data_IF_195982512058
#
_entry.id   IF_195982512058
#
_cell.length_a   1.000
_cell.length_b   1.000
_cell.length_c   1.000
_cell.angle_alpha   90.00
_cell.angle_beta   90.00
_cell.angle_gamma   90.00
#
_symmetry.space_group_name_H-M   'P 1'
#
loop_
_entity.id
_entity.type
_entity.pdbx_description
1 polymer ?
#
# COMPACT_ATOMS: atom_id res chain seq x y z
N UNK A 1 27.26 1.65 -18.76
CA UNK A 1 27.43 1.60 -17.35
C UNK A 1 25.94 3.38 -17.42
N UNK A 2 24.97 2.92 -17.10
CA UNK A 2 24.00 3.78 -17.53
C UNK A 2 23.81 4.43 -16.03
N UNK A 3 23.52 5.73 -16.11
CA UNK A 3 24.12 6.65 -15.22
C UNK A 3 22.68 7.34 -14.52
N UNK A 4 21.44 6.36 -15.27
CA UNK A 4 20.57 6.65 -14.88
C UNK A 4 19.95 5.76 -13.18
N UNK A 5 19.71 6.21 -11.97
CA UNK A 5 18.84 5.04 -11.03
C UNK A 5 17.98 4.55 -11.52
N UNK A 6 18.08 3.30 -11.38
CA UNK A 6 16.50 2.46 -11.88
C UNK A 6 15.47 3.31 -10.77
N UNK A 7 15.00 3.82 -10.19
CA UNK A 7 14.19 4.36 -9.69
C UNK A 7 13.66 5.33 -10.72
N UNK A 8 14.31 6.18 -11.33
CA UNK A 8 14.10 7.62 -11.92
C UNK A 8 13.36 7.15 -13.43
N UNK A 9 13.96 5.99 -14.15
CA UNK A 9 13.48 5.15 -15.18
C UNK A 9 12.40 4.63 -15.10
N UNK A 10 12.08 3.67 -13.94
CA UNK A 10 10.63 3.79 -13.61
C UNK A 10 9.08 4.99 -13.34
N UNK A 11 10.12 5.53 -12.63
CA UNK A 11 8.95 6.89 -12.81
C UNK A 11 8.47 7.38 -14.07
N UNK A 12 9.30 7.79 -15.37
CA UNK A 12 9.53 8.15 -16.78
C UNK A 12 8.60 7.37 -17.22
N UNK A 13 8.73 6.10 -17.17
CA UNK A 13 7.72 4.94 -17.96
C UNK A 13 6.81 4.93 -17.57
N UNK A 14 6.21 5.31 -15.91
CA UNK A 14 5.04 5.27 -15.39
C UNK A 14 4.28 6.53 -15.50
N UNK A 15 4.92 7.64 -16.27
CA UNK A 15 4.32 8.59 -16.01
C UNK A 15 4.31 9.06 -18.25
N UNK A 16 4.31 7.83 -18.37
CA UNK A 16 4.51 8.25 -20.64
C UNK A 16 2.90 8.17 -20.53
N UNK A 17 2.44 7.57 -20.31
CA UNK A 17 0.94 7.83 -20.71
C UNK A 17 0.11 9.29 -20.63
N UNK A 18 0.75 9.94 -18.90
CA UNK A 18 0.25 11.12 -18.90
C UNK A 18 1.09 12.30 -19.77
N UNK A 19 2.32 12.21 -19.76
CA UNK A 19 2.98 12.70 -21.24
C UNK A 19 2.61 13.16 -22.13
N UNK A 20 2.73 11.80 -22.99
CA UNK A 20 1.66 11.92 -24.39
C UNK A 20 0.52 12.51 -24.17
N UNK A 21 -0.58 12.13 -23.71
CA UNK A 21 -1.60 13.14 -23.19
C UNK A 21 -0.99 14.42 -23.04
N UNK A 22 -0.59 14.83 -22.25
CA UNK A 22 -0.29 16.12 -22.16
C UNK A 22 0.09 17.14 -23.18
N UNK A 23 1.14 15.68 -24.17
CA UNK A 23 1.22 16.74 -25.93
C UNK A 23 0.90 16.63 -26.60
N UNK A 24 -0.52 15.84 -26.73
CA UNK A 24 -1.16 16.14 -27.75
C UNK A 24 -2.05 16.86 -27.00
N UNK A 25 -2.67 17.53 -26.30
CA UNK A 25 -3.52 18.40 -25.26
C UNK A 25 -3.00 19.53 -25.75
N UNK A 26 -1.77 19.85 -25.74
CA UNK A 26 -0.95 21.15 -25.91
C UNK A 26 -1.00 21.21 -27.60
N UNK A 27 -1.09 19.77 -28.63
CA UNK A 27 -0.78 19.95 -29.98
C UNK A 27 -2.15 20.42 -29.93
N UNK A 28 -3.81 20.40 -29.67
CA UNK A 28 -4.78 20.03 -30.24
C UNK A 28 -4.69 21.58 -29.51
N UNK A 29 -4.28 22.35 -28.70
CA UNK A 29 -4.56 23.47 -28.23
C UNK A 29 -3.96 24.57 -29.16
N UNK A 30 -2.88 24.31 -29.59
CA UNK A 30 -2.59 24.48 -30.59
C UNK A 30 -3.00 24.95 -31.69
N UNK A 31 -3.35 23.88 -32.41
CA UNK A 31 -4.31 23.73 -33.20
C UNK A 31 -5.56 24.48 -33.46
N UNK A 32 -6.11 24.63 -32.12
CA UNK A 32 -7.13 24.86 -32.20
C UNK A 32 -7.12 26.67 -32.07
N UNK A 33 -6.23 27.47 -31.76
CA UNK A 33 -5.63 29.05 -32.00
C UNK A 33 -4.66 29.45 -32.81
N UNK A 34 -4.90 28.21 -33.67
CA UNK A 34 -3.98 28.75 -35.11
C UNK A 34 -4.72 28.36 -36.49
N UNK A 35 -5.81 27.46 -36.36
CA UNK A 35 -6.74 27.44 -37.57
C UNK A 35 -7.99 27.83 -37.34
N UNK A 36 -8.19 28.10 -38.73
CA UNK A 36 -10.10 28.70 -38.73
C UNK A 36 -10.82 27.79 -39.80
N UNK A 37 -11.88 27.89 -39.51
CA UNK A 37 -12.90 26.80 -40.16
C UNK A 37 -13.56 25.64 -39.79
N UNK A 38 -13.53 24.92 -40.41
CA UNK A 38 -13.85 23.71 -39.92
C UNK A 38 -13.09 22.72 -39.28
N UNK A 39 -11.58 23.37 -39.56
CA UNK A 39 -10.47 22.50 -38.41
C UNK A 39 -10.75 22.93 -37.01
N UNK A 40 -11.20 23.93 -36.88
CA UNK A 40 -11.52 24.25 -35.32
C UNK A 40 -12.14 23.33 -34.69
N UNK A 41 -13.03 23.03 -35.28
CA UNK A 41 -14.39 21.92 -34.87
C UNK A 41 -13.73 20.61 -34.63
N UNK A 42 -12.77 20.09 -35.13
CA UNK A 42 -11.81 18.79 -35.42
C UNK A 42 -10.65 19.31 -33.81
N UNK A 43 -10.36 20.16 -34.01
CA UNK A 43 -9.21 20.40 -32.94
C UNK A 43 -10.07 20.54 -31.41
N UNK A 44 -11.04 21.25 -31.16
CA UNK A 44 -12.35 20.75 -30.19
C UNK A 44 -12.09 19.58 -29.87
N UNK A 45 -13.05 18.61 -30.82
CA UNK A 45 -12.78 17.72 -30.55
C UNK A 45 -11.49 16.72 -30.06
N UNK A 46 -10.71 17.09 -30.61
CA UNK A 46 -9.45 16.43 -30.21
C UNK A 46 -9.05 16.67 -28.58
N UNK A 47 -8.94 17.56 -28.63
CA UNK A 47 -8.90 18.77 -26.94
C UNK A 47 -9.86 18.08 -25.66
N UNK A 48 -11.19 17.50 -25.95
CA UNK A 48 -12.10 16.96 -25.18
C UNK A 48 -11.38 15.36 -24.90
N UNK A 49 -11.01 14.80 -26.07
CA UNK A 49 -10.44 12.90 -25.99
C UNK A 49 -9.30 13.29 -25.28
N UNK A 50 -8.32 14.38 -25.79
CA UNK A 50 -7.00 14.26 -24.91
C UNK A 50 -7.34 14.77 -23.13
N UNK A 51 -8.30 15.80 -23.00
CA UNK A 51 -8.47 15.95 -21.61
C UNK A 51 -9.09 14.68 -20.85
N UNK A 52 -10.03 14.09 -21.74
CA UNK A 52 -10.32 12.52 -21.03
C UNK A 52 -9.33 11.65 -20.83
N UNK A 53 -7.97 11.54 -21.85
CA UNK A 53 -7.25 11.07 -21.65
C UNK A 53 -5.90 11.20 -20.71
N UNK A 54 -5.81 12.60 -20.05
CA UNK A 54 -5.22 13.21 -19.28
C UNK A 54 -5.69 12.90 -18.37
N UNK A 55 -6.55 13.31 -17.76
CA UNK A 55 -7.56 13.08 -16.54
C UNK A 55 -7.29 11.22 -16.19
N UNK A 56 -7.96 10.58 -17.16
CA UNK A 56 -7.62 9.00 -17.33
C UNK A 56 -6.08 8.86 -16.90
N UNK A 57 -5.23 9.04 -16.89
CA UNK A 57 -4.12 8.77 -16.96
C UNK A 57 -3.34 9.56 -15.51
N UNK A 58 -3.97 10.45 -15.29
CA UNK A 58 -4.05 11.28 -14.16
C UNK A 58 -4.55 10.52 -12.70
N UNK A 59 -5.59 10.15 -13.28
CA UNK A 59 -6.15 9.32 -12.00
C UNK A 59 -5.28 7.68 -11.93
N UNK A 60 -5.20 7.08 -12.88
CA UNK A 60 -4.29 5.66 -12.74
C UNK A 60 -2.93 5.62 -12.00
N UNK A 61 -2.75 6.95 -12.41
CA UNK A 61 -1.00 7.78 -12.16
C UNK A 61 -1.09 7.41 -10.43
N UNK A 62 -2.39 7.99 -9.95
CA UNK A 62 -2.44 8.66 -8.28
C UNK A 62 -2.76 7.03 -8.09
N UNK A 63 -3.26 6.49 -8.57
CA UNK A 63 -3.67 5.06 -7.98
C UNK A 63 -2.16 3.97 -7.86
N UNK A 64 -1.39 3.80 -8.63
CA UNK A 64 -0.34 3.92 -8.64
C UNK A 64 0.62 4.84 -7.81
N UNK A 65 0.56 5.50 -7.17
CA UNK A 65 1.21 6.80 -6.27
C UNK A 65 0.96 6.34 -4.68
N UNK A 66 -0.04 5.81 -4.38
CA UNK A 66 -0.14 5.27 -3.40
C UNK A 66 0.33 3.68 -2.68
N UNK A 67 0.40 2.95 -3.77
CA UNK A 67 0.33 1.29 -3.69
C UNK A 67 1.95 0.78 -3.39
N UNK A 68 2.68 2.01 -2.72
CA UNK A 68 4.19 1.38 -2.18
C UNK A 68 4.24 0.39 -1.20
N UNK A 69 3.19 -0.16 -0.28
CA UNK A 69 2.64 -1.01 0.47
C UNK A 69 2.60 -2.56 -0.07
N UNK A 70 3.79 -3.17 0.50
CA UNK A 70 4.13 -4.78 -0.08
C UNK A 70 2.53 -5.26 0.25
N UNK A 71 1.64 -5.29 -0.55
CA UNK A 71 0.42 -6.37 -0.26
C UNK A 71 -0.91 -5.12 0.19
N UNK A 72 -2.25 -6.02 0.66
CA UNK A 72 -2.73 -5.35 0.29
C UNK A 72 -3.53 -5.99 2.11
N UNK A 73 -3.91 -4.94 2.87
CA UNK A 73 -4.63 -5.32 4.43
C UNK A 73 -6.33 -5.33 4.01
N UNK A 74 -7.06 -6.27 4.47
CA UNK A 74 -8.82 -6.43 4.39
C UNK A 74 -9.13 -6.95 5.35
N UNK A 75 -9.64 -6.41 6.53
CA UNK A 75 -10.66 -6.61 7.69
C UNK A 75 -11.99 -6.67 7.07
N UNK A 76 -12.64 -8.15 7.34
CA UNK A 76 -13.82 -8.42 7.03
C UNK A 76 -14.37 -8.95 8.50
N UNK A 77 -15.68 -8.79 9.24
CA UNK A 77 -16.03 -9.77 10.18
C UNK A 77 -14.98 -9.71 11.43
N UNK A 78 -14.06 -9.48 11.77
CA UNK A 78 -13.41 -10.04 12.80
C UNK A 78 -12.21 -10.94 11.94
N UNK A 79 -12.17 -11.13 10.80
CA UNK A 79 -10.78 -11.38 10.24
C UNK A 79 -10.28 -11.00 9.47
N UNK A 80 -8.83 -11.03 9.67
CA UNK A 80 -7.86 -10.06 8.87
C UNK A 80 -7.00 -10.93 8.03
N UNK A 81 -7.36 -10.28 6.44
CA UNK A 81 -6.48 -10.76 5.84
C UNK A 81 -5.52 -10.30 5.00
N UNK A 82 -4.12 -10.44 4.93
CA UNK A 82 -2.92 -10.05 4.20
C UNK A 82 -3.02 -10.38 2.39
N UNK A 83 -2.81 -9.73 1.56
CA UNK A 83 -2.49 -10.70 0.32
C UNK A 83 -0.80 -9.78 -0.11
N UNK A 84 -0.15 -10.39 0.18
CA UNK A 84 1.29 -9.84 -0.18
C UNK A 84 1.78 -10.57 -1.64
N UNK A 85 2.62 -9.90 -1.94
CA UNK A 85 3.56 -10.46 -3.64
C UNK A 85 3.74 -12.31 -3.54
N UNK A 86 4.15 -12.46 -2.65
CA UNK A 86 4.66 -13.28 -2.06
C UNK A 86 4.31 -14.52 -1.42
N UNK A 87 3.87 -14.08 -0.12
CA UNK A 87 3.23 -14.51 1.03
C UNK A 87 2.14 -14.23 1.45
N UNK A 88 0.84 -14.86 1.86
CA UNK A 88 -0.63 -14.04 2.38
C UNK A 88 -0.95 -14.83 3.34
N UNK A 89 -2.30 -14.81 3.58
CA UNK A 89 -3.05 -15.68 4.75
C UNK A 89 -4.01 -14.98 5.06
N UNK A 90 -4.87 -15.76 6.62
CA UNK A 90 -6.10 -14.64 6.76
C UNK A 90 -5.93 -15.45 8.38
N UNK A 91 -6.16 -14.49 9.40
CA UNK A 91 -6.26 -14.87 10.81
C UNK A 91 -7.56 -14.37 11.28
N UNK A 92 -7.63 -15.13 12.33
CA UNK A 92 -9.11 -14.53 13.52
C UNK A 92 -8.85 -13.84 14.09
N UNK A 93 -9.22 -12.68 14.54
CA UNK A 93 -9.01 -11.33 15.19
C UNK A 93 -9.57 -12.01 16.77
N UNK A 94 -10.18 -12.85 16.74
CA UNK A 94 -10.65 -13.90 18.00
C UNK A 94 -9.73 -14.80 18.54
N UNK A 95 -9.23 -15.47 17.73
CA UNK A 95 -8.18 -16.73 17.88
C UNK A 95 -6.56 -15.99 17.32
N UNK A 96 -6.40 -14.94 17.86
CA UNK A 96 -5.28 -14.16 17.89
C UNK A 96 -4.57 -14.87 19.27
N UNK A 97 -3.38 -15.29 19.08
CA UNK A 97 -2.40 -15.66 20.50
C UNK A 97 -1.73 -14.57 20.69
N UNK A 98 -0.64 -13.67 19.91
CA UNK A 98 0.51 -12.84 20.07
C UNK A 98 0.32 -12.08 18.89
N UNK A 99 0.36 -10.07 18.97
CA UNK A 99 0.44 -9.83 18.35
C UNK A 99 2.06 -8.93 18.15
N UNK A 100 3.08 -9.41 17.50
CA UNK A 100 4.25 -8.84 18.14
C UNK A 100 5.05 -8.03 16.34
N UNK A 101 6.08 -7.28 16.77
CA UNK A 101 6.43 -5.92 16.00
C UNK A 101 7.58 -6.56 15.54
N UNK A 102 7.82 -7.15 14.74
CA UNK A 102 9.23 -7.31 13.55
C UNK A 102 10.21 -6.16 13.02
N UNK A 103 10.53 -5.66 13.79
CA UNK A 103 11.67 -4.42 13.65
C UNK A 103 13.19 -4.37 12.41
N UNK A 104 13.44 -5.86 12.59
CA UNK A 104 14.33 -6.16 11.83
C UNK A 104 14.92 -6.28 10.68
N UNK A 105 13.65 -6.07 10.00
CA UNK A 105 13.22 -6.02 8.43
C UNK A 105 12.64 -4.79 8.19
N UNK A 106 13.35 -4.11 7.07
CA UNK A 106 12.91 -2.54 6.67
C UNK A 106 12.01 -2.81 5.24
N UNK A 107 10.65 -2.27 4.85
CA UNK A 107 10.26 -1.98 5.86
C UNK A 107 9.33 -2.91 7.61
N UNK A 108 9.45 -2.39 8.68
CA UNK A 108 8.83 -3.27 10.03
C UNK A 108 8.08 -3.98 9.39
N UNK A 109 7.35 -5.19 10.00
CA UNK A 109 6.43 -6.02 9.72
C UNK A 109 5.72 -6.19 11.25
N UNK A 110 4.32 -6.30 11.19
CA UNK A 110 4.05 -6.86 12.54
C UNK A 110 3.72 -8.85 11.57
N UNK A 111 3.84 -9.38 13.38
CA UNK A 111 3.44 -10.70 12.76
C UNK A 111 2.60 -11.20 14.19
N UNK A 112 1.30 -11.72 13.54
CA UNK A 112 0.55 -12.27 13.82
C UNK A 112 0.35 -13.46 14.09
N UNK A 113 0.50 -14.59 15.67
CA UNK A 113 0.56 -15.63 15.97
C UNK A 113 -0.47 -16.30 15.77
N UNK A 114 -1.41 -17.28 15.47
CA UNK A 114 -3.26 -17.93 15.24
C UNK A 114 -2.38 -19.23 15.59
N UNK A 115 -2.93 -19.90 16.91
CA UNK A 115 -2.62 -21.85 17.34
C UNK A 115 -2.70 -22.47 15.63
N UNK A 116 -2.22 -23.51 15.56
CA UNK A 116 -2.42 -24.44 14.16
C UNK A 116 -1.87 -23.57 13.27
N UNK A 117 -1.94 -22.63 12.76
CA UNK A 117 -1.85 -21.80 11.04
C UNK A 117 -0.08 -21.29 11.45
N UNK A 118 0.80 -21.30 10.25
CA UNK A 118 1.87 -20.47 9.89
C UNK A 118 1.11 -18.47 10.36
N UNK A 119 2.01 -18.50 11.05
CA UNK A 119 3.03 -16.61 11.33
C UNK A 119 2.39 -16.18 10.49
N UNK A 120 0.90 -14.93 10.53
CA UNK A 120 1.28 -14.14 8.96
C UNK A 120 2.10 -12.98 9.63
N UNK A 121 2.74 -12.46 8.39
CA UNK A 121 3.61 -11.77 8.40
C UNK A 121 2.86 -10.45 7.72
N UNK A 122 2.99 -9.45 8.26
CA UNK A 122 2.58 -7.80 7.54
C UNK A 122 2.99 -6.98 7.17
N UNK A 123 3.41 -6.18 6.35
CA UNK A 123 3.95 -5.11 6.17
C UNK A 123 4.16 -3.86 6.86
N UNK A 124 4.35 -2.57 7.74
CA UNK A 124 3.51 -1.77 8.46
C UNK A 124 3.13 -0.96 7.15
N UNK A 125 3.45 -0.88 6.11
CA UNK A 125 3.25 0.22 4.79
C UNK A 125 2.17 -0.42 4.01
N UNK A 126 1.55 -1.74 4.26
CA UNK A 126 1.30 -2.20 3.56
C UNK A 126 -0.41 -1.59 2.81
N UNK A 127 -1.18 -1.35 2.16
CA UNK A 127 -2.32 -0.84 2.02
C UNK A 127 -3.46 -1.11 2.82
N UNK A 128 -3.93 -0.56 3.69
CA UNK A 128 -4.67 -0.97 4.21
C UNK A 128 -4.29 -0.96 5.95
N UNK A 129 -3.01 -0.89 5.99
CA UNK A 129 -2.83 -1.07 7.40
C UNK A 129 -3.21 0.20 8.44
N UNK A 130 -3.92 0.77 8.28
CA UNK A 130 -4.60 1.39 9.30
C UNK A 130 -5.99 0.80 9.79
N UNK A 131 -5.98 -0.33 8.67
CA UNK A 131 -7.46 -1.21 9.41
C UNK A 131 -7.10 -2.43 10.68
N UNK A 132 -5.59 -2.38 10.50
CA UNK A 132 -5.00 -3.17 11.27
C UNK A 132 -5.04 -2.82 12.75
N UNK A 133 -4.35 -1.06 12.78
CA UNK A 133 -4.68 -0.10 13.75
C UNK A 133 -5.92 -0.39 14.90
N UNK A 134 -7.43 -0.82 14.20
CA UNK A 134 -8.22 -0.62 14.85
C UNK A 134 -8.76 -1.92 15.08
N UNK A 135 -8.15 -2.85 14.26
CA UNK A 135 -8.82 -4.18 14.68
C UNK A 135 -7.81 -4.60 16.17
N UNK A 136 -6.70 -4.08 15.96
CA UNK A 136 -5.99 -4.45 17.07
C UNK A 136 -6.48 -4.06 18.61
N UNK A 137 -7.17 -2.28 18.53
CA UNK A 137 -7.86 -1.81 19.49
C UNK A 137 -8.71 -2.40 19.68
N UNK A 138 -9.24 -3.61 18.95
CA UNK A 138 -10.68 -4.03 19.55
C UNK A 138 -10.68 -5.33 20.53
N UNK A 139 -8.96 -5.73 20.35
CA UNK A 139 -8.57 -6.57 21.60
C UNK A 139 -8.77 -6.23 22.75
N UNK A 140 -9.61 -7.26 23.42
CA UNK A 140 -9.05 -6.94 24.78
C UNK A 140 -7.87 -6.66 25.59
N UNK A 141 -7.66 -5.67 25.99
CA UNK A 141 -6.60 -5.47 26.99
C UNK A 141 -5.11 -4.73 26.46
N UNK A 142 -5.67 -4.26 24.82
CA UNK A 142 -4.40 -3.90 23.95
C UNK A 142 -3.83 -2.88 24.71
N UNK A 143 -2.50 -3.07 24.62
CA UNK A 143 -1.56 -1.58 24.64
C UNK A 143 -1.59 -0.50 23.54
N UNK A 144 -2.44 0.06 23.36
CA UNK A 144 -2.01 1.40 21.78
C UNK A 144 -1.02 1.97 22.30
N UNK A 145 -1.01 2.52 23.43
CA UNK A 145 0.44 4.00 23.40
C UNK A 145 1.76 2.61 23.50
N UNK A 146 1.74 1.50 23.91
CA UNK A 146 2.68 0.73 23.43
C UNK A 146 2.94 0.58 21.68
N UNK A 147 1.84 0.48 21.12
CA UNK A 147 2.20 0.09 19.60
C UNK A 147 2.60 1.79 18.85
N UNK A 148 2.04 2.67 19.52
CA UNK A 148 2.66 3.45 19.08
C UNK A 148 3.72 4.38 19.37
N UNK A 149 4.13 3.96 20.65
CA UNK A 149 5.55 4.09 20.92
C UNK A 149 6.94 3.36 19.67
N UNK A 150 6.11 1.97 19.57
CA UNK A 150 6.99 0.82 19.02
C UNK A 150 7.17 1.70 17.30
N UNK A 151 6.38 2.07 17.07
CA UNK A 151 6.23 2.94 15.69
C UNK A 151 6.82 3.94 15.34
N UNK A 152 6.73 4.92 16.35
CA UNK A 152 7.78 6.31 16.33
C UNK A 152 9.46 5.83 16.63
N UNK A 153 9.83 4.51 17.45
CA UNK A 153 11.15 4.66 18.13
C UNK A 153 11.19 3.04 17.51
N UNK A 154 11.16 2.50 16.22
CA UNK A 154 11.44 1.01 16.21
C UNK A 154 12.76 0.45 17.20
N UNK A 155 12.39 -0.28 17.86
CA UNK A 155 14.06 -0.60 18.33
C UNK A 155 13.92 -2.17 17.40
N UNK A 156 15.52 -2.08 17.06
CA UNK A 156 15.96 -3.30 16.16
C UNK A 156 15.55 -4.53 16.67
N UNK A 157 14.55 -4.83 17.41
CA UNK A 157 14.58 -6.27 17.82
C UNK A 157 13.01 -6.27 17.37
N UNK A 158 12.71 -8.19 17.73
CA UNK A 158 10.84 -8.26 17.79
C UNK A 158 10.64 -7.59 19.03
N UNK A 159 9.64 -7.35 19.18
CA UNK A 159 8.72 -6.54 20.24
C UNK A 159 7.50 -7.65 20.10
N UNK A 160 7.10 -8.17 21.09
CA UNK A 160 5.40 -8.54 21.33
C UNK A 160 4.97 -7.35 21.87
N UNK A 161 3.83 -6.97 21.23
CA UNK A 161 2.86 -5.78 22.13
C UNK A 161 1.91 -6.39 22.68
N UNK A 162 1.18 -7.34 22.46
CA UNK A 162 -0.02 -8.07 22.96
C UNK A 162 -0.08 -9.73 23.30
N UNK A 163 -0.39 -10.20 23.76
CA UNK A 163 -0.69 -11.90 23.88
C UNK A 163 -2.23 -11.73 24.56
N UNK A 164 -2.98 -13.26 24.17
CA UNK A 164 -4.12 -13.70 24.63
C UNK A 164 -4.36 -14.21 26.02
N UNK A 165 -4.89 -13.86 26.98
CA UNK A 165 -4.88 -14.21 28.30
C UNK A 165 -5.38 -15.62 28.12
N UNK A 166 -5.96 -15.96 27.36
CA UNK A 166 -6.59 -17.56 27.12
C UNK A 166 -5.55 -18.44 26.38
N UNK A 167 -4.81 -18.01 25.60
CA UNK A 167 -3.90 -18.92 24.93
C UNK A 167 -2.64 -18.97 25.17
N UNK A 168 -2.03 -19.91 26.19
CA UNK A 168 -0.89 -20.77 26.17
C UNK A 168 -0.32 -21.05 25.07
N UNK A 169 1.00 -20.19 24.62
CA UNK A 169 1.99 -20.17 23.59
C UNK A 169 2.76 -21.61 23.47
N UNK A 170 3.06 -22.53 23.38
CA UNK A 170 4.30 -23.70 22.89
C UNK A 170 4.99 -23.04 21.96
N UNK A 171 5.84 -22.20 22.23
CA UNK A 171 7.07 -21.43 22.04
C UNK A 171 8.14 -22.65 22.12
N UNK A 172 8.13 -22.83 20.64
CA UNK A 172 9.68 -23.37 20.10
C UNK A 172 10.57 -22.36 20.06
N UNK A 173 11.15 -22.32 21.31
CA UNK A 173 12.43 -21.61 22.12
C UNK A 173 13.14 -22.94 21.20
N UNK A 174 14.12 -22.45 19.98
CA UNK A 174 14.93 -23.15 19.23
C UNK A 174 16.33 -22.51 20.15
N UNK A 175 17.52 -22.92 20.51
CA UNK A 175 18.93 -22.63 20.92
C UNK A 175 19.38 -21.89 20.22
#
# INVERSE_FOLDING_TARGET
>A
MSLIRPEAQAVIWRWREALLGLCVLLLALWWGLTAFGLLRWVAAALMVAGGLLAVAGLQRGRFRLGSNGAGVVQVVEGQLAYFGPSAGGAVALSELAVVSLDNRRRPSRWVLCQPGVDDLEIPVNAIGAEALFDAFAALPEFPVDVMLQQLRHPSDNKVVIWRSTGSIPQFRLED
#
